data_IF_109635665168
#
_entry.id   IF_109635665168
#
_cell.length_a   1.000
_cell.length_b   1.000
_cell.length_c   1.000
_cell.angle_alpha   90.00
_cell.angle_beta   90.00
_cell.angle_gamma   90.00
#
_symmetry.space_group_name_H-M   'P 1'
#
loop_
_entity.id
_entity.type
_entity.pdbx_description
1 polymer ?
#
# COMPACT_ATOMS: atom_id res chain seq x y z
N UNK A 1 15.63 22.42 -5.02
CA UNK A 1 15.30 20.88 -4.75
C UNK A 1 13.71 20.83 -5.05
N UNK A 2 13.30 19.71 -4.93
CA UNK A 2 11.85 18.85 -5.41
C UNK A 2 11.57 18.31 -4.28
N UNK A 3 10.10 18.56 -3.70
CA UNK A 3 9.40 18.30 -3.01
C UNK A 3 8.88 17.12 -3.58
N UNK A 4 9.17 15.71 -3.26
CA UNK A 4 7.82 14.54 -3.32
C UNK A 4 6.78 14.68 -1.96
N UNK A 5 5.46 14.30 -2.32
CA UNK A 5 4.78 13.89 -0.92
C UNK A 5 4.12 12.43 -1.40
N UNK A 6 3.96 11.46 -0.21
CA UNK A 6 3.06 10.50 -0.73
C UNK A 6 2.13 10.66 0.41
N UNK A 7 0.79 10.35 0.13
CA UNK A 7 -0.82 10.39 0.83
C UNK A 7 -1.23 9.24 1.03
N UNK A 8 -1.17 8.47 1.02
CA UNK A 8 -1.19 7.20 1.84
C UNK A 8 -2.80 6.44 2.36
N UNK A 9 -2.64 5.58 2.79
CA UNK A 9 -3.84 5.24 3.58
C UNK A 9 -3.49 5.09 5.09
N UNK A 10 -2.28 5.37 5.54
CA UNK A 10 -1.97 5.53 7.07
C UNK A 10 -1.41 6.90 7.25
N UNK A 11 -0.97 7.87 6.55
CA UNK A 11 -0.48 8.85 6.60
C UNK A 11 0.34 9.28 5.48
N UNK A 12 0.66 10.36 5.98
CA UNK A 12 1.43 11.28 5.14
C UNK A 12 2.79 11.27 4.77
N UNK A 13 4.00 11.25 3.82
CA UNK A 13 5.30 11.62 3.91
C UNK A 13 6.03 12.49 3.26
N UNK A 14 6.86 12.76 3.26
CA UNK A 14 7.31 13.85 2.30
C UNK A 14 8.87 13.51 2.04
N UNK A 15 9.41 13.52 0.82
CA UNK A 15 10.98 13.78 0.35
C UNK A 15 11.43 14.42 -0.19
N UNK A 16 12.00 15.42 0.43
CA UNK A 16 13.06 16.59 -0.75
C UNK A 16 14.02 15.70 -1.14
N UNK A 17 14.36 15.83 -2.52
CA UNK A 17 15.04 15.42 -3.67
C UNK A 17 15.70 16.52 -4.25
N UNK A 18 17.39 16.62 -4.27
CA UNK A 18 18.06 17.76 -5.53
C UNK A 18 18.35 17.74 -6.43
N UNK A 19 17.67 16.35 -6.98
CA UNK A 19 18.26 15.78 -8.50
C UNK A 19 18.78 14.54 -8.70
N UNK A 20 19.51 14.39 -7.84
CA UNK A 20 20.46 13.05 -7.50
C UNK A 20 20.00 11.98 -6.07
N UNK A 21 19.94 12.97 -5.06
CA UNK A 21 19.58 11.81 -3.87
C UNK A 21 18.94 12.83 -2.70
N UNK A 22 18.51 11.77 -1.75
CA UNK A 22 17.50 12.37 -1.03
C UNK A 22 18.41 13.14 0.18
N UNK A 23 17.81 14.82 0.21
CA UNK A 23 18.20 15.76 0.86
C UNK A 23 17.78 15.65 2.46
N UNK A 24 16.49 15.18 2.13
CA UNK A 24 15.60 15.00 3.76
C UNK A 24 14.38 13.95 3.62
N UNK A 25 14.15 13.64 4.16
CA UNK A 25 12.71 13.01 4.31
C UNK A 25 12.04 12.72 5.89
N UNK A 26 10.40 12.12 5.62
CA UNK A 26 9.92 12.01 7.29
C UNK A 26 8.58 11.70 7.12
N UNK A 27 7.98 11.68 7.96
CA UNK A 27 6.10 11.86 8.30
C UNK A 27 6.00 12.96 8.14
N UNK A 28 4.65 13.52 7.31
CA UNK A 28 3.85 14.68 7.60
C UNK A 28 3.02 14.30 9.06
N UNK A 29 2.45 15.95 9.52
CA UNK A 29 1.53 15.70 10.54
C UNK A 29 0.23 15.20 9.80
N UNK A 30 -0.05 15.43 9.00
CA UNK A 30 -1.28 15.15 8.32
C UNK A 30 -1.78 13.70 8.28
N UNK A 31 -3.30 13.59 8.48
CA UNK A 31 -3.91 11.67 8.38
C UNK A 31 -4.97 11.58 7.63
N UNK A 32 -5.07 10.43 6.92
CA UNK A 32 -6.66 10.14 6.28
C UNK A 32 -8.11 10.75 6.98
N UNK A 33 -8.62 11.60 6.17
CA UNK A 33 -9.65 12.67 6.89
C UNK A 33 -9.66 13.86 7.22
N UNK A 34 -8.22 14.26 7.65
CA UNK A 34 -8.19 15.78 7.70
C UNK A 34 -8.14 16.21 6.36
N UNK A 35 -8.31 17.77 6.77
CA UNK A 35 -8.50 18.72 5.58
C UNK A 35 -7.38 18.84 4.72
N UNK A 36 -7.53 19.28 3.65
CA UNK A 36 -6.40 19.45 2.50
C UNK A 36 -5.43 20.73 2.99
N UNK A 37 -6.18 21.57 3.94
CA UNK A 37 -5.33 22.94 4.42
C UNK A 37 -4.58 22.60 5.48
N UNK A 38 -4.82 21.89 5.83
CA UNK A 38 -3.83 21.35 7.40
C UNK A 38 -2.52 20.70 6.09
N UNK A 39 -2.23 20.16 4.68
CA UNK A 39 -1.46 19.37 4.51
C UNK A 39 -0.54 20.46 3.29
N UNK A 40 -1.68 21.14 3.22
CA UNK A 40 -1.07 22.68 2.14
C UNK A 40 0.08 23.49 3.16
N UNK A 41 -0.91 23.49 4.20
CA UNK A 41 0.64 24.24 5.28
C UNK A 41 1.66 23.78 5.73
N UNK A 42 1.37 22.61 5.62
CA UNK A 42 2.88 21.80 5.67
C UNK A 42 3.43 22.03 4.82
N UNK A 43 3.22 21.60 3.58
CA UNK A 43 4.21 22.11 2.16
C UNK A 43 4.72 23.32 2.22
N UNK A 44 3.70 24.37 2.69
CA UNK A 44 4.08 25.67 2.12
C UNK A 44 6.13 26.10 3.87
N UNK A 45 5.61 25.37 4.66
CA UNK A 45 6.49 25.10 5.55
C UNK A 45 7.81 24.37 5.41
N UNK A 46 7.74 23.11 4.75
CA UNK A 46 8.71 22.76 3.90
C UNK A 46 9.00 23.31 2.75
N UNK A 47 8.45 24.17 2.09
CA UNK A 47 9.05 24.90 0.61
C UNK A 47 9.57 25.76 1.26
N UNK A 48 9.23 26.48 2.45
CA UNK A 48 10.45 27.85 2.95
C UNK A 48 11.68 27.03 3.51
N UNK A 49 11.84 26.05 4.39
CA UNK A 49 12.55 26.02 5.10
C UNK A 49 13.47 24.99 3.96
N UNK A 50 13.12 24.07 3.08
CA UNK A 50 14.59 23.47 1.55
C UNK A 50 14.49 24.24 0.56
N UNK A 51 13.84 25.71 0.54
CA UNK A 51 13.65 26.72 -1.09
C UNK A 51 13.43 25.69 -1.88
N UNK A 52 12.20 24.75 -2.26
CA UNK A 52 11.44 23.96 -3.12
C UNK A 52 11.23 24.92 -4.09
N UNK A 53 11.64 24.07 -5.01
CA UNK A 53 11.13 24.92 -6.33
C UNK A 53 9.50 24.55 -7.36
N UNK A 54 9.66 23.16 -6.74
CA UNK A 54 8.47 22.14 -7.45
C UNK A 54 8.09 21.32 -6.08
N UNK A 55 6.48 21.23 -6.30
CA UNK A 55 6.24 20.29 -5.18
C UNK A 55 5.24 19.71 -6.25
N UNK A 56 5.53 18.16 -5.94
CA UNK A 56 4.22 17.37 -6.17
C UNK A 56 3.84 16.20 -5.15
N UNK A 57 2.51 15.65 -5.25
CA UNK A 57 1.63 14.93 -4.53
C UNK A 57 1.00 13.87 -5.42
N UNK A 58 1.30 12.50 -4.83
CA UNK A 58 0.98 11.16 -4.88
C UNK A 58 0.03 11.08 -3.98
N UNK A 59 -1.71 11.05 -4.13
CA UNK A 59 -2.68 10.88 -3.50
C UNK A 59 -3.94 9.51 -3.53
N UNK A 60 -3.93 8.83 -2.32
CA UNK A 60 -4.52 7.69 -2.45
C UNK A 60 -5.97 7.74 -2.96
N UNK A 61 -6.66 7.82 -3.92
CA UNK A 61 -7.79 7.75 -3.98
C UNK A 61 -8.18 8.80 -5.33
N UNK A 62 -6.95 9.53 -5.79
CA UNK A 62 -6.64 10.25 -7.07
C UNK A 62 -6.72 9.25 -8.10
N UNK A 63 -7.49 9.66 -9.50
CA UNK A 63 -7.04 8.76 -10.67
C UNK A 63 -7.73 9.42 -11.94
N UNK A 64 -8.73 9.75 -11.87
CA UNK A 64 -9.06 10.79 -13.17
C UNK A 64 -8.33 12.37 -13.23
N UNK A 65 -8.42 12.80 -14.65
CA UNK A 65 -7.86 14.19 -14.23
C UNK A 65 -8.18 15.47 -14.07
N UNK A 66 -10.17 15.42 -13.43
CA UNK A 66 -10.49 15.71 -12.74
C UNK A 66 -10.14 16.15 -11.17
N UNK A 67 -10.04 14.57 -10.72
CA UNK A 67 -9.65 14.47 -9.44
C UNK A 67 -8.51 15.11 -9.38
N UNK A 68 -7.15 15.02 -9.81
CA UNK A 68 -6.01 15.23 -9.43
C UNK A 68 -5.99 17.02 -10.13
N UNK A 69 -6.88 17.82 -10.94
CA UNK A 69 -6.92 19.22 -10.81
C UNK A 69 -7.51 20.11 -9.58
N UNK A 70 -8.76 19.03 -8.97
CA UNK A 70 -9.11 19.65 -7.83
C UNK A 70 -8.29 19.58 -6.74
N UNK A 71 -7.28 18.39 -7.05
CA UNK A 71 -6.31 18.20 -6.13
C UNK A 71 -5.13 19.02 -5.52
N UNK A 72 -4.98 19.48 -7.34
CA UNK A 72 -3.63 20.30 -7.49
C UNK A 72 -4.14 21.65 -7.19
N UNK A 73 -4.84 22.24 -7.34
CA UNK A 73 -5.51 23.51 -7.21
C UNK A 73 -5.94 23.59 -5.66
N UNK A 74 -6.63 22.68 -5.12
CA UNK A 74 -6.30 22.71 -3.43
C UNK A 74 -5.03 22.88 -2.77
N UNK A 75 -3.99 22.02 -3.14
CA UNK A 75 -3.25 22.46 -2.24
C UNK A 75 -1.82 23.17 -3.00
N UNK A 76 -2.09 23.69 -4.41
CA UNK A 76 -1.33 24.66 -4.75
C UNK A 76 -0.01 24.37 -5.12
N UNK A 77 0.24 22.85 -6.07
CA UNK A 77 1.23 22.31 -6.52
C UNK A 77 0.98 21.94 -7.92
N UNK A 78 2.74 21.78 -8.55
CA UNK A 78 2.94 21.16 -9.64
C UNK A 78 2.63 20.27 -10.32
N UNK A 79 2.31 19.22 -9.50
CA UNK A 79 2.02 17.67 -9.70
C UNK A 79 1.25 16.71 -9.25
N UNK A 80 0.06 16.21 -9.38
CA UNK A 80 -0.20 15.45 -8.69
C UNK A 80 -1.14 13.85 -9.59
N UNK A 81 -0.54 12.91 -8.96
CA UNK A 81 -0.61 11.45 -9.39
C UNK A 81 -1.43 10.85 -7.98
N UNK A 82 -2.06 9.47 -8.57
CA UNK A 82 -2.16 7.99 -7.40
C UNK A 82 -0.61 8.14 -6.68
N UNK A 83 -1.21 7.54 -5.55
CA UNK A 83 -0.44 7.01 -4.76
C UNK A 83 0.73 5.94 -5.39
N UNK A 84 -0.07 4.86 -5.83
CA UNK A 84 0.81 3.74 -6.17
C UNK A 84 1.72 4.08 -7.63
N UNK A 85 0.97 5.30 -8.75
CA UNK A 85 2.29 6.16 -9.37
C UNK A 85 3.22 6.66 -9.14
N UNK A 86 3.41 6.95 -7.36
CA UNK A 86 4.33 7.38 -6.89
C UNK A 86 5.27 6.58 -6.82
N UNK A 87 4.60 5.44 -6.15
CA UNK A 87 5.83 4.14 -6.45
C UNK A 87 6.07 3.87 -7.79
N UNK A 88 5.70 3.41 -8.24
CA UNK A 88 6.07 3.02 -9.87
C UNK A 88 6.44 4.10 -10.34
N UNK A 89 6.82 5.57 -10.49
CA UNK A 89 7.52 6.26 -10.84
C UNK A 89 8.75 6.07 -9.94
N UNK A 90 9.30 5.98 -9.02
CA UNK A 90 10.47 5.30 -7.87
C UNK A 90 11.38 4.54 -8.34
N UNK A 91 10.26 3.35 -8.74
CA UNK A 91 10.55 2.11 -9.45
C UNK A 91 11.20 1.91 -10.95
N UNK A 92 10.57 2.84 -11.75
CA UNK A 92 10.46 2.52 -13.12
C UNK A 92 10.45 3.99 -13.99
N UNK A 93 10.84 3.76 -15.07
CA UNK A 93 10.94 5.19 -15.89
C UNK A 93 9.63 5.42 -16.88
N UNK A 94 9.20 3.86 -17.57
CA UNK A 94 8.57 3.90 -18.25
C UNK A 94 7.77 2.36 -18.48
N UNK A 95 8.43 1.15 -18.44
CA UNK A 95 8.04 -0.06 -18.27
C UNK A 95 8.49 -1.17 -17.05
N UNK A 96 7.14 -1.79 -16.47
CA UNK A 96 7.17 -1.81 -15.11
C UNK A 96 6.16 -2.67 -14.77
N UNK A 97 5.60 -3.05 -13.45
CA UNK A 97 4.70 -3.80 -12.70
C UNK A 97 4.82 -3.11 -11.36
N UNK A 98 4.32 -2.87 -10.25
CA UNK A 98 3.76 -2.22 -8.97
C UNK A 98 2.98 -3.07 -8.33
N UNK A 99 3.33 -3.93 -7.31
CA UNK A 99 2.15 -4.82 -6.48
C UNK A 99 2.86 -3.87 -5.30
N UNK A 100 1.14 -3.36 -4.69
CA UNK A 100 1.53 -2.76 -3.54
C UNK A 100 0.36 -4.02 -2.61
N UNK A 101 0.86 -4.15 -0.89
CA UNK A 101 0.81 -4.96 -0.58
C UNK A 101 0.99 -4.31 1.25
N UNK A 102 0.18 -3.31 1.29
CA UNK A 102 0.08 -2.84 3.32
C UNK A 102 -1.23 -3.44 3.81
N UNK A 103 -2.12 -2.15 4.54
CA UNK A 103 -3.57 -2.15 4.83
C UNK A 103 -3.85 -2.40 3.97
N UNK A 104 -4.38 -1.94 2.38
CA UNK A 104 -4.83 -1.96 1.31
C UNK A 104 -4.06 -2.85 0.49
N UNK A 105 -4.42 -3.14 -1.10
CA UNK A 105 -3.67 -3.89 -2.09
C UNK A 105 -4.17 -3.43 -3.07
N UNK A 106 -3.32 -3.04 -4.16
CA UNK A 106 -3.41 -2.95 -5.68
C UNK A 106 -2.41 -3.06 -6.57
N UNK A 107 -2.68 -3.44 -7.67
CA UNK A 107 -1.66 -3.69 -8.69
C UNK A 107 -1.41 -2.92 -9.65
N UNK A 108 -0.66 -2.44 -10.13
CA UNK A 108 -0.08 -1.16 -11.29
C UNK A 108 1.10 -1.38 -12.52
N UNK A 109 0.52 -1.53 -13.65
CA UNK A 109 1.46 -1.56 -14.58
C UNK A 109 1.67 -0.80 -15.86
N UNK A 110 3.18 -0.44 -16.35
CA UNK A 110 2.82 0.20 -17.62
C UNK A 110 3.73 -0.52 -18.53
N UNK A 111 3.37 -0.76 -19.71
CA UNK A 111 4.58 -1.37 -20.73
C UNK A 111 3.93 -0.76 -22.13
N UNK A 112 5.21 0.04 -22.94
CA UNK A 112 4.83 0.18 -24.15
C UNK A 112 3.78 1.45 -24.23
N UNK A 113 3.51 2.05 -23.26
CA UNK A 113 2.77 3.31 -23.19
C UNK A 113 1.15 2.85 -22.89
N UNK A 114 0.87 1.40 -22.84
CA UNK A 114 -0.19 0.56 -21.87
C UNK A 114 -0.09 0.97 -20.63
N UNK A 115 -1.28 0.88 -20.21
CA UNK A 115 -1.22 1.27 -18.98
C UNK A 115 -3.04 0.61 -18.29
N UNK A 116 -2.58 -0.55 -17.11
CA UNK A 116 -3.62 -1.27 -16.40
C UNK A 116 -3.42 -0.80 -14.59
N UNK A 117 -4.31 -1.14 -13.79
CA UNK A 117 -4.64 -1.44 -12.92
C UNK A 117 -5.58 -2.47 -12.26
N UNK A 118 -5.56 -3.15 -11.13
CA UNK A 118 -6.39 -4.40 -10.66
C UNK A 118 -6.28 -4.16 -9.42
N UNK A 119 -7.18 -4.33 -8.39
CA UNK A 119 -7.09 -3.64 -7.07
C UNK A 119 -7.82 -1.69 -6.56
N UNK A 120 -7.20 -1.99 -5.75
CA UNK A 120 -7.71 -0.46 -4.74
C UNK A 120 -9.23 -0.22 -4.55
N UNK A 121 -10.22 -0.83 -5.14
CA UNK A 121 -11.68 -0.20 -4.79
C UNK A 121 -11.99 -0.28 -3.25
N UNK A 122 -11.02 -0.75 -1.99
CA UNK A 122 -11.33 -0.13 -0.73
C UNK A 122 -11.56 -1.55 0.04
N UNK A 123 -11.79 -1.24 1.13
CA UNK A 123 -12.03 -2.69 2.23
C UNK A 123 -13.16 -3.06 2.34
N UNK A 124 -14.29 -2.40 1.87
CA UNK A 124 -15.86 -2.92 1.87
C UNK A 124 -15.67 -3.53 0.75
N UNK A 125 -15.24 -3.51 -0.64
CA UNK A 125 -15.54 -4.44 -2.06
C UNK A 125 -14.16 -5.20 -2.60
N UNK A 126 -13.17 -4.45 -1.91
CA UNK A 126 -12.10 -5.22 -2.48
C UNK A 126 -11.21 -5.79 -1.33
N UNK A 127 -9.64 -4.84 -1.40
CA UNK A 127 -8.46 -5.04 -0.54
C UNK A 127 -7.96 -6.84 -0.62
N UNK A 128 -8.06 -7.30 -1.95
CA UNK A 128 -7.38 -8.67 -1.82
C UNK A 128 -6.15 -9.05 -1.43
N UNK A 129 -6.09 -10.26 -0.50
CA UNK A 129 -4.57 -10.29 0.22
C UNK A 129 -4.04 -8.90 0.65
N UNK A 130 -4.63 -7.81 0.86
CA UNK A 130 -4.05 -7.31 1.87
C UNK A 130 -3.82 -7.54 3.28
N UNK A 131 -2.98 -6.90 4.27
CA UNK A 131 -3.37 -7.23 5.64
C UNK A 131 -4.92 -6.66 6.25
N UNK A 132 -5.65 -6.04 5.95
CA UNK A 132 -7.05 -6.31 6.31
C UNK A 132 -7.47 -7.03 6.06
N UNK A 133 -7.27 -7.75 4.53
CA UNK A 133 -7.83 -9.17 3.94
C UNK A 133 -7.44 -10.11 4.90
N UNK A 134 -6.15 -10.00 5.27
CA UNK A 134 -5.56 -11.04 5.75
C UNK A 134 -6.31 -11.53 6.74
N UNK A 135 -6.10 -9.99 7.65
CA UNK A 135 -6.87 -9.90 9.21
C UNK A 135 -8.52 -10.13 9.22
N UNK A 136 -9.00 -10.04 8.61
CA UNK A 136 -10.46 -10.72 8.57
C UNK A 136 -10.67 -11.72 8.10
N UNK A 137 -9.92 -12.81 7.26
CA UNK A 137 -9.78 -13.95 7.20
C UNK A 137 -9.19 -15.24 8.11
N UNK A 138 -8.30 -14.35 9.11
CA UNK A 138 -7.82 -14.85 9.94
C UNK A 138 -8.62 -15.10 11.17
N UNK A 139 -9.50 -13.78 11.73
CA UNK A 139 -11.24 -14.17 12.25
C UNK A 139 -11.85 -14.73 12.34
N UNK A 140 -12.14 -14.67 10.80
CA UNK A 140 -13.20 -15.82 10.30
C UNK A 140 -12.97 -17.24 10.86
N UNK A 141 -11.13 -17.39 10.25
CA UNK A 141 -11.38 -18.98 10.71
C UNK A 141 -10.71 -19.25 12.29
N UNK A 142 -10.68 -18.35 13.06
CA UNK A 142 -10.60 -18.37 14.49
C UNK A 142 -11.82 -18.01 14.93
N UNK A 143 -13.01 -17.92 14.77
CA UNK A 143 -14.14 -18.38 15.09
C UNK A 143 -14.91 -19.59 15.08
N UNK A 144 -14.35 -19.92 13.74
CA UNK A 144 -14.75 -21.41 13.43
C UNK A 144 -14.00 -22.76 13.74
N UNK A 145 -13.62 -22.44 14.21
CA UNK A 145 -12.43 -23.38 15.38
C UNK A 145 -11.54 -22.98 16.19
N UNK A 146 -11.24 -24.01 17.57
CA UNK A 146 -10.32 -23.33 18.33
C UNK A 146 -8.98 -23.64 17.56
N UNK A 147 -7.97 -23.17 17.86
CA UNK A 147 -6.64 -22.95 16.91
C UNK A 147 -5.28 -21.93 17.82
N UNK A 148 -4.46 -22.61 17.65
CA UNK A 148 -3.36 -21.02 18.04
C UNK A 148 -3.32 -20.07 17.89
N UNK A 149 -3.77 -19.99 16.54
CA UNK A 149 -3.98 -18.96 15.77
C UNK A 149 -5.62 -17.79 16.82
N UNK A 150 -6.41 -18.43 16.99
CA UNK A 150 -7.81 -17.53 18.04
C UNK A 150 -7.13 -17.50 19.01
N UNK A 151 -6.06 -17.75 19.92
CA UNK A 151 -5.23 -17.58 21.24
C UNK A 151 -4.25 -16.36 20.51
N UNK A 152 -3.50 -16.33 19.84
CA UNK A 152 -2.52 -15.22 19.01
C UNK A 152 -3.38 -14.24 18.96
N UNK A 153 -4.59 -14.19 18.08
CA UNK A 153 -5.48 -12.93 17.90
C UNK A 153 -5.73 -12.11 19.26
N UNK A 154 -6.69 -13.11 19.71
CA UNK A 154 -7.55 -12.72 21.15
C UNK A 154 -6.78 -12.43 22.28
N UNK A 155 -5.87 -13.40 22.48
CA UNK A 155 -5.17 -13.61 23.86
C UNK A 155 -6.39 -14.37 24.99
N UNK A 156 -7.27 -15.30 23.97
CA UNK A 156 -8.18 -15.74 24.61
C UNK A 156 -8.96 -17.08 23.96
N UNK A 157 -9.22 -18.10 24.49
CA UNK A 157 -10.34 -19.05 23.48
C UNK A 157 -11.73 -18.93 23.95
N UNK A 158 -11.90 -18.34 25.36
CA UNK A 158 -13.49 -18.03 25.56
C UNK A 158 -14.48 -17.17 24.51
N UNK A 159 -14.83 -18.22 23.47
CA UNK A 159 -16.01 -17.37 22.75
C UNK A 159 -16.94 -16.28 23.10
N UNK A 160 -17.36 -15.85 24.03
CA UNK A 160 -17.96 -15.06 24.66
C UNK A 160 -17.10 -13.73 25.12
N UNK A 161 -15.80 -13.62 25.66
CA UNK A 161 -14.99 -12.38 25.01
C UNK A 161 -14.17 -12.10 24.08
N UNK A 162 -14.44 -12.85 23.29
CA UNK A 162 -14.03 -12.84 21.68
C UNK A 162 -15.07 -12.00 20.61
N UNK A 163 -16.10 -12.26 21.73
CA UNK A 163 -17.44 -11.80 20.89
C UNK A 163 -17.93 -10.26 21.29
N UNK A 164 -17.43 -9.86 22.54
CA UNK A 164 -17.09 -8.51 23.25
C UNK A 164 -16.06 -8.04 22.51
N UNK A 165 -15.24 -8.27 22.49
CA UNK A 165 -14.30 -7.63 21.69
C UNK A 165 -14.55 -7.34 20.13
N UNK A 166 -14.85 -8.01 19.12
CA UNK A 166 -15.52 -7.63 18.30
C UNK A 166 -16.69 -6.81 18.41
N UNK A 167 -17.62 -6.81 18.99
CA UNK A 167 -18.63 -6.02 19.14
C UNK A 167 -18.28 -4.66 19.61
N UNK A 168 -17.34 -4.64 20.16
CA UNK A 168 -16.26 -3.31 20.74
C UNK A 168 -16.05 -3.04 19.44
N UNK A 169 -15.19 -3.68 18.51
CA UNK A 169 -14.41 -3.12 17.44
C UNK A 169 -15.80 -2.48 16.15
N UNK A 170 -16.79 -3.47 16.17
CA UNK A 170 -17.68 -3.05 15.33
C UNK A 170 -18.43 -1.71 15.01
N UNK A 171 -18.15 -1.22 16.26
CA UNK A 171 -19.02 0.35 16.84
C UNK A 171 -17.49 1.18 16.57
N UNK A 172 -16.82 1.29 16.12
CA UNK A 172 -15.73 2.02 15.84
C UNK A 172 -15.67 2.91 14.41
N UNK A 173 -15.53 4.26 13.75
CA UNK A 173 -15.81 4.41 12.20
C UNK A 173 -14.68 3.07 11.56
N UNK A 174 -14.91 3.42 10.54
CA UNK A 174 -14.53 2.74 9.52
C UNK A 174 -12.65 2.38 9.21
N UNK A 175 -12.03 3.28 9.48
CA UNK A 175 -10.74 3.44 9.19
C UNK A 175 -10.41 2.81 10.69
N UNK A 176 -10.95 3.54 11.74
CA UNK A 176 -10.17 2.19 13.05
C UNK A 176 -10.16 1.04 12.92
N UNK A 177 -11.64 0.66 12.52
CA UNK A 177 -12.11 -0.85 11.92
C UNK A 177 -10.67 -1.51 11.29
N UNK A 178 -10.50 -0.83 10.02
CA UNK A 178 -8.95 -1.31 8.99
C UNK A 178 -8.07 -1.07 9.49
N UNK A 179 -7.75 -0.62 10.27
CA UNK A 179 -6.20 -0.46 11.17
C UNK A 179 -5.99 -1.56 12.41
N UNK A 180 -7.47 -1.64 12.90
CA UNK A 180 -7.14 -2.60 14.09
C UNK A 180 -7.30 -4.32 13.37
N UNK A 181 -7.98 -4.61 12.28
CA UNK A 181 -8.32 -6.11 11.38
C UNK A 181 -7.21 -5.69 10.30
N UNK A 182 -6.25 -4.74 10.04
CA UNK A 182 -5.27 -4.96 9.24
C UNK A 182 -3.89 -5.34 9.78
N UNK A 183 -4.31 -4.76 11.60
CA UNK A 183 -2.86 -5.39 12.84
C UNK A 183 -2.68 -7.05 12.71
N UNK A 184 -4.15 -7.39 12.27
CA UNK A 184 -3.76 -9.08 12.90
C UNK A 184 -3.35 -9.55 11.77
N UNK A 185 -2.60 -9.05 10.55
CA UNK A 185 -1.93 -9.44 9.87
C UNK A 185 -0.78 -10.09 10.41
N UNK A 186 0.51 -9.16 11.22
CA UNK A 186 1.64 -9.35 11.73
C UNK A 186 1.28 -10.44 12.86
N UNK A 187 0.22 -10.52 13.30
CA UNK A 187 -0.01 -11.79 14.36
C UNK A 187 0.61 -13.12 13.08
N UNK A 188 -1.28 -13.03 12.28
CA UNK A 188 -0.76 -13.74 11.11
C UNK A 188 0.52 -14.66 10.70
N UNK A 189 1.05 -13.69 10.17
CA UNK A 189 2.72 -13.48 9.67
C UNK A 189 3.78 -13.89 11.10
N UNK A 190 3.41 -13.76 11.98
CA UNK A 190 4.38 -14.80 13.44
C UNK A 190 3.93 -15.73 13.05
N UNK A 191 2.49 -16.09 13.31
CA UNK A 191 2.64 -17.29 13.77
C UNK A 191 2.71 -18.51 12.31
N UNK A 192 2.61 -17.88 11.54
CA UNK A 192 2.91 -18.47 10.03
C UNK A 192 4.88 -18.74 9.95
N UNK A 193 5.27 -18.55 10.61
CA UNK A 193 6.99 -18.10 10.69
C UNK A 193 6.93 -19.50 11.80
N UNK A 194 6.00 -19.80 12.20
CA UNK A 194 5.90 -20.65 13.12
C UNK A 194 5.49 -22.41 13.11
N UNK A 195 4.91 -22.15 11.84
CA UNK A 195 4.37 -22.97 11.05
C UNK A 195 2.91 -23.14 11.77
N UNK A 196 2.33 -22.63 11.67
CA UNK A 196 0.67 -22.61 12.23
C UNK A 196 0.01 -22.91 10.80
N UNK A 197 -0.70 -23.70 10.80
CA UNK A 197 -1.49 -24.33 9.09
C UNK A 197 -2.26 -23.02 8.87
N UNK A 198 -3.23 -22.67 9.76
CA UNK A 198 -4.54 -21.76 9.49
C UNK A 198 -3.72 -20.44 9.30
N UNK A 199 -2.39 -20.02 9.81
CA UNK A 199 -1.71 -19.10 9.24
C UNK A 199 -1.21 -19.24 8.18
N UNK A 200 -0.53 -20.59 7.57
CA UNK A 200 0.46 -20.44 6.93
C UNK A 200 -1.07 -20.51 5.54
N UNK A 201 -2.24 -20.98 5.60
CA UNK A 201 -3.41 -21.20 4.38
C UNK A 201 -3.43 -19.20 4.87
N UNK A 202 -3.90 -18.66 5.91
CA UNK A 202 -4.10 -16.92 5.52
C UNK A 202 -3.07 -16.70 4.55
N UNK A 203 -1.80 -16.64 4.81
CA UNK A 203 -0.69 -16.38 3.95
C UNK A 203 -0.52 -16.82 2.42
N UNK A 204 -1.01 -18.15 2.07
CA UNK A 204 -1.05 -18.92 1.03
C UNK A 204 -2.39 -18.04 0.26
N UNK A 205 -2.96 -17.85 0.62
CA UNK A 205 -4.57 -17.30 0.31
C UNK A 205 -4.53 -15.68 -0.08
N UNK A 206 -3.61 -14.93 0.97
CA UNK A 206 -3.45 -13.51 0.40
C UNK A 206 -2.45 -13.68 -1.20
N UNK A 207 -1.39 -13.97 -0.73
CA UNK A 207 -0.32 -14.44 -1.79
C UNK A 207 -1.04 -14.85 -3.50
N UNK A 208 -2.06 -16.05 -3.23
CA UNK A 208 -2.68 -15.98 -4.78
C UNK A 208 -3.36 -14.64 -5.25
N UNK A 209 -4.50 -14.21 -4.39
CA UNK A 209 -5.36 -12.96 -4.63
C UNK A 209 -4.39 -11.73 -5.30
N UNK A 210 -3.22 -11.65 -4.73
CA UNK A 210 -2.33 -10.23 -5.35
C UNK A 210 -1.23 -10.93 -6.51
N UNK A 211 -1.39 -12.26 -6.80
CA UNK A 211 -1.06 -12.36 -7.80
C UNK A 211 -1.79 -12.62 -9.23
N UNK A 212 -3.24 -12.94 -8.73
CA UNK A 212 -4.51 -13.10 -9.39
C UNK A 212 -4.67 -11.61 -9.64
N UNK A 213 -4.55 -10.84 -9.09
CA UNK A 213 -4.65 -8.47 -9.67
C UNK A 213 -3.30 -9.01 -10.52
N UNK A 214 -2.09 -9.17 -10.40
CA UNK A 214 -0.57 -9.16 -11.62
C UNK A 214 -1.37 -10.14 -12.41
N UNK A 215 -1.88 -11.26 -12.61
CA UNK A 215 -2.40 -11.74 -13.94
C UNK A 215 -3.62 -10.90 -14.81
N UNK A 216 -3.60 -10.12 -14.47
CA UNK A 216 -4.97 -8.96 -14.58
C UNK A 216 -4.19 -8.15 -15.16
N UNK A 217 -4.11 -7.30 -14.54
CA UNK A 217 -3.10 -6.26 -14.93
C UNK A 217 -2.27 -6.49 -16.49
N UNK A 218 -1.25 -8.07 -16.38
CA UNK A 218 -0.52 -8.81 -17.29
C UNK A 218 -1.59 -8.82 -18.42
N UNK A 219 -2.76 -9.16 -18.67
CA UNK A 219 -3.84 -9.25 -19.52
C UNK A 219 -3.62 -8.41 -20.35
N UNK A 220 -3.81 -7.04 -19.78
CA UNK A 220 -3.99 -5.40 -20.44
C UNK A 220 -2.64 -5.12 -20.82
N UNK A 221 -1.49 -5.46 -20.06
CA UNK A 221 0.22 -4.55 -20.47
C UNK A 221 0.78 -5.22 -21.51
N UNK A 222 0.53 -6.68 -21.16
CA UNK A 222 1.00 -7.88 -21.35
C UNK A 222 2.18 -8.13 -20.29
N UNK A 223 3.33 -8.98 -20.66
CA UNK A 223 4.35 -9.42 -19.16
C UNK A 223 5.53 -9.07 -19.37
N UNK A 224 5.40 -8.16 -18.07
CA UNK A 224 6.66 -6.79 -17.43
C UNK A 224 7.74 -7.75 -17.23
N UNK A 225 9.42 -7.29 -17.46
CA UNK A 225 10.30 -8.40 -17.11
C UNK A 225 10.50 -7.71 -15.53
N UNK A 226 10.00 -6.64 -14.75
CA UNK A 226 10.28 -6.37 -14.03
C UNK A 226 9.61 -6.17 -12.78
N UNK A 227 9.28 -6.23 -11.63
CA UNK A 227 8.27 -5.95 -11.06
C UNK A 227 8.38 -5.51 -9.31
N UNK A 228 7.99 -4.07 -8.94
CA UNK A 228 8.39 -3.75 -7.37
C UNK A 228 7.24 -3.63 -6.52
N UNK A 229 8.11 -4.51 -5.61
CA UNK A 229 6.82 -4.89 -4.25
C UNK A 229 6.67 -3.57 -3.46
N UNK A 230 5.60 -3.38 -2.94
CA UNK A 230 5.62 -1.98 -1.95
C UNK A 230 4.38 -2.41 -0.94
N UNK A 231 4.75 -2.03 0.41
CA UNK A 231 3.79 -2.18 1.35
C UNK A 231 4.52 -3.18 2.45
N UNK A 232 3.76 -3.53 3.84
CA UNK A 232 4.33 -3.52 5.01
C UNK A 232 4.63 -5.44 5.19
N UNK A 233 3.67 -5.72 4.05
CA UNK A 233 3.64 -7.32 4.08
C UNK A 233 4.64 -7.76 3.61
N UNK A 234 5.63 -7.09 2.33
CA UNK A 234 6.28 -7.55 1.76
C UNK A 234 8.09 -7.10 2.76
N UNK A 235 7.61 -6.60 3.82
CA UNK A 235 8.79 -6.87 5.23
C UNK A 235 8.98 -8.28 5.01
N UNK A 236 8.04 -9.25 5.32
CA UNK A 236 8.14 -10.36 5.82
C UNK A 236 8.74 -11.47 4.88
N UNK A 237 9.84 -11.91 5.33
CA UNK A 237 10.55 -13.02 4.84
C UNK A 237 10.14 -14.12 3.80
N UNK A 238 9.14 -14.69 4.68
CA UNK A 238 7.99 -15.57 4.78
C UNK A 238 6.80 -15.16 3.47
N UNK A 239 6.41 -14.23 3.85
CA UNK A 239 5.34 -13.56 2.60
C UNK A 239 5.60 -13.40 1.47
N UNK A 240 6.76 -12.35 1.45
CA UNK A 240 7.58 -11.81 0.01
C UNK A 240 8.43 -13.58 -0.80
N UNK A 241 8.74 -14.26 -0.39
CA UNK A 241 9.44 -15.16 -0.47
C UNK A 241 8.23 -16.22 -1.47
N UNK A 242 7.05 -16.51 -0.41
CA UNK A 242 5.62 -17.16 -1.15
C UNK A 242 5.20 -16.61 -2.24
N UNK A 243 5.47 -15.11 -2.19
CA UNK A 243 4.43 -14.15 -3.15
C UNK A 243 5.31 -14.18 -4.69
N UNK A 244 6.75 -14.37 -4.40
CA UNK A 244 8.05 -14.06 -5.33
C UNK A 244 7.92 -15.73 -6.11
N UNK A 245 7.84 -16.66 -5.42
CA UNK A 245 7.76 -17.97 -5.98
C UNK A 245 6.60 -18.52 -6.76
N UNK A 246 5.79 -17.73 -6.27
CA UNK A 246 4.27 -17.99 -7.19
C UNK A 246 4.03 -17.39 -8.62
N UNK A 247 4.79 -16.16 -8.61
CA UNK A 247 4.89 -14.84 -9.71
C UNK A 247 5.56 -15.27 -10.24
N UNK A 248 6.74 -15.47 -9.96
CA UNK A 248 7.48 -16.16 -11.05
C UNK A 248 7.77 -16.72 -11.97
N UNK A 249 6.50 -18.19 -11.72
CA UNK A 249 6.48 -19.02 -12.70
C UNK A 249 5.16 -18.17 -13.72
N UNK A 250 5.15 -17.27 -14.09
CA UNK A 250 4.92 -16.16 -15.41
C UNK A 250 5.87 -15.65 -15.97
N UNK A 251 7.06 -15.90 -15.95
CA UNK A 251 8.41 -15.22 -16.69
C UNK A 251 8.71 -13.90 -16.20
N UNK A 252 8.24 -13.67 -15.00
CA UNK A 252 9.34 -12.07 -14.22
C UNK A 252 10.04 -12.60 -13.77
N UNK A 253 11.20 -11.88 -14.39
CA UNK A 253 12.74 -12.01 -14.11
C UNK A 253 13.23 -10.96 -13.10
N UNK A 254 12.57 -10.09 -12.48
CA UNK A 254 13.16 -9.24 -11.43
C UNK A 254 12.07 -8.90 -10.65
N UNK A 255 12.78 -8.43 -9.45
CA UNK A 255 11.89 -7.99 -8.16
C UNK A 255 12.43 -6.95 -7.76
N UNK A 256 12.00 -5.79 -7.49
CA UNK A 256 12.84 -4.42 -6.91
C UNK A 256 11.75 -4.22 -5.72
N UNK A 257 12.97 -3.57 -4.74
CA UNK A 257 12.29 -3.37 -3.33
C UNK A 257 13.05 -2.56 -2.94
N UNK A 258 12.42 -1.69 -2.07
CA UNK A 258 13.09 -0.52 -1.24
C UNK A 258 12.34 0.64 -2.01
N UNK A 259 11.15 0.93 -2.07
CA UNK A 259 10.49 1.67 -3.26
C UNK A 259 9.95 2.72 -1.99
N UNK A 260 9.79 4.07 -2.26
CA UNK A 260 9.56 5.12 -1.83
C UNK A 260 8.65 6.27 -2.49
N UNK A 261 7.79 6.30 -2.59
CA UNK A 261 6.06 6.79 -3.64
C UNK A 261 6.30 8.29 -3.18
N UNK A 262 7.14 8.57 -2.08
CA UNK A 262 7.54 10.51 -2.24
C UNK A 262 8.38 10.29 -3.31
N UNK A 263 9.79 9.87 -3.07
CA UNK A 263 10.92 9.85 -3.96
C UNK A 263 10.40 9.50 -5.38
N UNK A 264 9.32 8.82 -5.84
CA UNK A 264 9.16 8.68 -7.01
C UNK A 264 8.14 9.48 -7.53
N UNK A 265 7.24 10.07 -6.73
CA UNK A 265 6.85 11.95 -7.14
C UNK A 265 8.19 12.79 -7.72
N UNK A 266 9.01 12.77 -7.02
CA UNK A 266 9.76 14.09 -7.40
C UNK A 266 10.60 13.74 -8.30
N UNK A 267 11.09 12.11 -8.61
CA UNK A 267 11.64 11.88 -9.94
C UNK A 267 11.03 11.89 -10.98
N UNK A 268 9.50 11.72 -10.73
CA UNK A 268 8.43 11.67 -12.00
C UNK A 268 8.38 13.22 -12.18
N UNK A 269 8.04 14.34 -11.14
CA UNK A 269 7.95 15.49 -11.38
C UNK A 269 9.22 16.56 -12.22
N UNK A 270 10.53 16.01 -12.10
CA UNK A 270 11.87 16.54 -12.16
C UNK A 270 11.98 16.31 -14.17
N UNK A 271 11.23 15.61 -14.48
CA UNK A 271 11.42 15.06 -15.93
C UNK A 271 10.22 15.81 -16.58
N UNK A 272 9.43 16.66 -16.34
CA UNK A 272 9.09 17.48 -16.58
C UNK A 272 8.91 18.68 -16.53
#
# INVERSE_FOLDING_TARGET
MILGVDVGGSGARYVVWDGERVVSKGPLRWRPGDALEGLRKELERLKGRYGIRKVGVAMRGVWTEDEREEVRRSLGVDGVLSDVEGVFYDAFVRDGMVVVAGTGSICYGVREGRRARFGGFGPIVDDWGSAFWMGRLAVEISLKKESFLRMALFSTEDLEEIRNILAALQRRRLPEIVEEIAGYARVVLEAAELGDEDALFVVRAAVRELVAMCLKVMEEIGNPRSVALHGGLFRSSLFRREFVALLRRYAIGEFLEETDGARGVAKWLSRR
#
